data_IF_980773434999
#
_entry.id   IF_980773434999
#
_cell.length_a   1.000
_cell.length_b   1.000
_cell.length_c   1.000
_cell.angle_alpha   90.00
_cell.angle_beta   90.00
_cell.angle_gamma   90.00
#
_symmetry.space_group_name_H-M   'P 1'
#
loop_
_entity.id
_entity.type
_entity.pdbx_description
1 polymer ?
#
# COMPACT_ATOMS: atom_id res chain seq x y z
N UNK A 1 35.55 -22.26 -16.95
CA UNK A 1 34.74 -22.33 -16.08
C UNK A 1 33.26 -22.25 -17.26
N UNK A 2 32.47 -22.67 -17.16
CA UNK A 2 30.92 -22.42 -17.27
C UNK A 2 30.22 -21.18 -17.01
N UNK A 3 30.04 -20.70 -18.68
CA UNK A 3 29.57 -19.14 -18.45
C UNK A 3 28.35 -18.80 -17.65
N UNK A 4 28.36 -18.03 -17.22
CA UNK A 4 26.73 -17.69 -15.93
C UNK A 4 25.31 -17.67 -16.89
N UNK A 5 24.60 -18.24 -16.90
CA UNK A 5 23.42 -18.25 -17.48
C UNK A 5 22.83 -16.94 -17.54
N UNK A 6 22.06 -16.84 -18.71
CA UNK A 6 21.39 -14.93 -18.48
C UNK A 6 19.72 -15.01 -17.98
N UNK A 7 20.01 -13.81 -17.47
CA UNK A 7 18.39 -13.82 -16.61
C UNK A 7 17.73 -12.43 -17.39
N UNK A 8 16.63 -12.39 -17.74
CA UNK A 8 15.93 -11.28 -17.95
C UNK A 8 15.27 -10.71 -16.90
N UNK A 9 15.15 -9.84 -16.41
CA UNK A 9 14.59 -9.02 -15.23
C UNK A 9 13.46 -8.14 -16.00
N UNK A 10 12.18 -8.20 -15.60
CA UNK A 10 11.21 -6.84 -16.75
C UNK A 10 10.94 -6.07 -15.45
N UNK A 11 11.02 -4.88 -15.29
CA UNK A 11 11.07 -3.85 -14.10
C UNK A 11 11.51 -3.24 -13.88
N UNK A 12 12.24 -2.39 -13.65
CA UNK A 12 13.22 -1.86 -12.25
C UNK A 12 12.12 -1.07 -11.31
N UNK A 13 11.08 -1.75 -10.67
CA UNK A 13 10.91 -1.08 -9.30
C UNK A 13 11.07 -2.27 -8.14
N UNK A 14 10.64 -1.88 -7.00
CA UNK A 14 11.87 -2.40 -5.79
C UNK A 14 11.69 -3.73 -6.13
N UNK A 15 10.75 -4.84 -6.77
CA UNK A 15 10.61 -6.20 -6.50
C UNK A 15 11.51 -6.33 -7.91
N UNK A 16 11.85 -5.78 -8.67
CA UNK A 16 12.54 -6.04 -9.64
C UNK A 16 14.32 -5.89 -9.12
N UNK A 17 14.61 -5.04 -9.02
CA UNK A 17 15.73 -4.43 -8.55
C UNK A 17 16.31 -5.35 -7.14
N UNK A 18 15.41 -5.66 -6.98
CA UNK A 18 16.04 -6.91 -5.66
C UNK A 18 16.28 -8.42 -6.04
N UNK A 19 15.38 -8.92 -6.81
CA UNK A 19 15.68 -10.40 -7.88
C UNK A 19 16.79 -9.87 -8.17
N UNK A 20 17.43 -8.74 -9.07
CA UNK A 20 18.24 -8.46 -9.88
C UNK A 20 19.53 -8.63 -9.07
N UNK A 21 19.63 -7.64 -7.46
CA UNK A 21 20.79 -7.85 -6.61
C UNK A 21 20.49 -9.17 -6.11
N UNK A 22 19.61 -9.68 -5.67
CA UNK A 22 19.84 -11.52 -5.49
C UNK A 22 20.70 -12.16 -6.35
N UNK A 23 20.52 -11.72 -7.60
CA UNK A 23 20.73 -12.84 -8.61
C UNK A 23 22.12 -12.43 -9.26
N UNK A 24 22.83 -11.83 -9.46
CA UNK A 24 23.83 -10.70 -10.02
C UNK A 24 25.23 -11.68 -9.77
N UNK A 25 25.30 -12.06 -8.52
CA UNK A 25 26.51 -12.42 -8.22
C UNK A 25 26.47 -14.04 -9.33
N UNK A 26 25.76 -14.61 -9.17
CA UNK A 26 25.39 -15.96 -10.01
C UNK A 26 24.83 -16.16 -11.20
N UNK A 27 24.66 -15.33 -12.16
CA UNK A 27 23.82 -15.05 -12.89
C UNK A 27 24.49 -13.70 -13.95
N UNK A 28 24.28 -13.88 -15.39
CA UNK A 28 24.54 -12.17 -15.89
C UNK A 28 23.00 -11.88 -16.17
N UNK A 29 22.38 -10.70 -15.55
CA UNK A 29 21.23 -10.20 -15.30
C UNK A 29 21.00 -8.87 -15.93
N UNK A 30 20.01 -8.67 -16.89
CA UNK A 30 20.01 -7.95 -17.21
C UNK A 30 18.55 -7.26 -17.12
N UNK A 31 18.11 -5.72 -16.29
CA UNK A 31 16.88 -5.27 -16.31
C UNK A 31 16.69 -4.84 -17.08
N UNK A 32 15.24 -4.98 -17.66
CA UNK A 32 14.43 -3.93 -18.39
C UNK A 32 13.82 -2.57 -18.07
N UNK A 33 13.91 -1.41 -18.14
CA UNK A 33 12.59 -0.92 -17.73
C UNK A 33 12.23 0.30 -18.97
N UNK A 34 11.08 0.56 -18.88
CA UNK A 34 10.01 1.61 -19.73
C UNK A 34 10.64 2.72 -19.48
N UNK A 35 10.22 3.81 -17.98
CA UNK A 35 10.74 4.56 -17.68
C UNK A 35 12.24 5.18 -18.09
N UNK A 36 12.52 6.04 -17.46
CA UNK A 36 14.35 7.01 -17.86
C UNK A 36 14.85 6.74 -16.50
N UNK A 37 14.09 6.23 -15.34
CA UNK A 37 14.32 6.76 -14.11
C UNK A 37 14.05 5.22 -13.54
N UNK A 38 14.76 4.48 -12.19
CA UNK A 38 14.31 3.51 -11.18
C UNK A 38 13.43 3.19 -10.42
N UNK A 39 12.83 2.61 -10.10
CA UNK A 39 11.52 2.95 -8.61
C UNK A 39 10.32 2.64 -8.49
N UNK A 40 9.71 2.65 -9.77
CA UNK A 40 8.21 2.21 -9.97
C UNK A 40 7.24 3.02 -9.53
N UNK A 41 6.79 2.07 -7.92
CA UNK A 41 6.09 3.43 -7.40
C UNK A 41 6.90 4.07 -6.31
N UNK A 42 8.21 3.90 -6.14
CA UNK A 42 8.56 4.83 -5.24
C UNK A 42 9.58 6.27 -6.35
N UNK A 43 9.38 6.28 -7.40
CA UNK A 43 9.72 7.84 -8.28
C UNK A 43 9.24 8.81 -8.09
N UNK A 44 10.16 9.65 -7.61
CA UNK A 44 10.05 10.74 -7.06
C UNK A 44 10.17 11.74 -8.12
N UNK A 45 9.46 12.85 -9.01
CA UNK A 45 10.41 14.27 -9.21
C UNK A 45 10.49 15.55 -8.62
N UNK A 46 11.11 16.11 -9.09
CA UNK A 46 11.61 17.43 -8.55
C UNK A 46 11.08 18.72 -9.63
N UNK A 47 9.75 19.66 -9.03
CA UNK A 47 9.55 20.36 -10.29
C UNK A 47 9.81 21.64 -9.46
N UNK A 48 10.59 22.46 -9.81
CA UNK A 48 10.75 23.76 -9.11
C UNK A 48 11.27 23.72 -7.59
N UNK A 49 12.20 23.15 -8.41
CA UNK A 49 13.04 22.36 -6.57
C UNK A 49 11.98 21.71 -5.86
N UNK A 50 10.93 21.66 -5.28
CA UNK A 50 10.11 20.88 -4.80
C UNK A 50 10.09 19.76 -5.01
N UNK A 51 9.97 18.47 -4.20
CA UNK A 51 9.96 17.08 -4.13
C UNK A 51 8.20 16.63 -4.05
N UNK A 52 8.27 15.63 -5.05
CA UNK A 52 7.28 15.42 -5.50
C UNK A 52 6.91 13.46 -5.76
N UNK A 53 6.30 12.97 -4.92
CA UNK A 53 6.44 11.24 -5.14
C UNK A 53 5.16 11.06 -6.05
N UNK A 54 5.24 10.68 -7.15
CA UNK A 54 4.56 10.09 -8.33
C UNK A 54 3.59 9.45 -8.24
N UNK A 55 3.36 8.35 -7.23
CA UNK A 55 2.31 7.83 -6.69
C UNK A 55 2.14 7.51 -5.02
N UNK A 56 2.06 8.81 -4.70
CA UNK A 56 2.48 8.75 -3.36
C UNK A 56 3.14 8.77 -2.32
N UNK A 57 3.36 8.88 -1.23
CA UNK A 57 4.80 8.83 -0.27
C UNK A 57 4.49 6.64 0.26
N UNK A 58 5.68 6.53 0.07
CA UNK A 58 6.02 5.48 0.41
C UNK A 58 7.11 5.48 1.89
N UNK A 59 7.03 4.74 2.47
CA UNK A 59 7.57 4.19 3.48
C UNK A 59 8.62 2.56 3.96
N UNK A 60 9.42 2.52 4.16
CA UNK A 60 10.02 1.18 4.42
C UNK A 60 9.32 0.59 5.75
N UNK A 61 8.85 -0.43 5.76
CA UNK A 61 8.83 -1.32 7.26
C UNK A 61 8.35 -2.76 6.67
N UNK A 62 8.92 -3.57 7.44
CA UNK A 62 9.03 -4.93 7.69
C UNK A 62 8.74 -5.49 8.89
N UNK A 63 7.98 -6.95 8.99
CA UNK A 63 8.15 -7.46 10.31
C UNK A 63 8.55 -8.79 10.47
N UNK A 64 9.90 -9.22 9.58
CA UNK A 64 10.52 -9.86 8.83
C UNK A 64 12.34 -9.35 9.10
N UNK A 65 12.58 -9.53 10.41
CA UNK A 65 13.95 -9.20 10.90
C UNK A 65 15.07 -9.63 9.49
N UNK A 66 14.90 -10.88 8.43
CA UNK A 66 15.76 -11.00 7.44
C UNK A 66 15.87 -9.68 6.38
N UNK A 67 14.51 -9.42 6.14
CA UNK A 67 14.42 -8.43 5.26
C UNK A 67 14.91 -7.42 6.16
N UNK A 68 14.54 -6.56 6.68
CA UNK A 68 15.23 -5.31 7.17
C UNK A 68 16.75 -5.52 7.54
N UNK A 69 17.13 -6.52 7.97
CA UNK A 69 18.89 -6.71 7.93
C UNK A 69 19.39 -6.42 6.60
N UNK A 70 18.65 -7.29 5.41
CA UNK A 70 19.01 -6.87 4.26
C UNK A 70 18.79 -5.56 3.62
N UNK A 71 17.83 -4.94 3.55
CA UNK A 71 17.52 -3.71 3.11
C UNK A 71 18.57 -2.70 4.35
N UNK A 72 18.80 -2.58 5.28
CA UNK A 72 19.43 -1.71 6.43
C UNK A 72 20.71 -1.86 5.96
N UNK A 73 21.18 -2.94 5.62
CA UNK A 73 22.88 -3.45 5.44
C UNK A 73 23.49 -2.42 4.35
N UNK A 74 22.53 -2.32 3.08
CA UNK A 74 22.42 -1.14 1.72
C UNK A 74 22.52 0.26 1.88
N UNK A 75 22.43 0.84 3.09
CA UNK A 75 22.53 2.35 3.97
C UNK A 75 23.32 2.47 4.81
N UNK A 76 23.66 3.76 5.32
CA UNK A 76 24.07 3.92 6.79
C UNK A 76 22.99 4.88 7.28
N UNK A 77 21.66 4.22 8.00
CA UNK A 77 20.13 4.58 8.45
C UNK A 77 20.70 5.35 9.70
N UNK A 78 22.06 5.73 10.01
CA UNK A 78 22.16 7.06 11.74
C UNK A 78 22.17 8.27 10.14
N UNK A 79 22.87 8.26 9.30
CA UNK A 79 23.31 8.87 8.60
C UNK A 79 22.38 9.89 7.22
N UNK A 80 21.69 8.74 6.51
CA UNK A 80 20.78 9.07 5.35
C UNK A 80 19.17 9.08 5.58
N UNK A 81 19.13 8.46 6.88
CA UNK A 81 17.23 8.47 7.33
C UNK A 81 17.51 9.24 8.39
N UNK A 82 15.93 9.49 8.65
CA UNK A 82 15.59 10.16 10.02
C UNK A 82 14.26 9.81 10.21
N UNK A 83 14.32 9.18 11.49
CA UNK A 83 12.68 9.24 12.01
C UNK A 83 11.74 9.42 12.53
N UNK A 84 10.76 9.41 12.03
CA UNK A 84 9.42 10.57 11.59
C UNK A 84 8.49 9.76 12.43
N UNK A 85 7.63 10.52 13.58
CA UNK A 85 6.73 10.52 14.19
C UNK A 85 5.26 10.65 13.13
N UNK A 86 4.66 9.62 12.59
CA UNK A 86 3.46 9.85 12.37
C UNK A 86 2.28 10.00 12.49
N UNK A 87 1.73 11.35 12.10
CA UNK A 87 0.42 12.34 12.38
C UNK A 87 0.05 12.40 11.49
N UNK A 88 -1.07 11.32 11.65
CA UNK A 88 -1.84 10.85 10.60
C UNK A 88 -3.31 11.12 11.19
N UNK A 89 -4.17 12.33 10.28
CA UNK A 89 -5.96 12.55 11.10
C UNK A 89 -6.58 12.20 10.00
N UNK A 90 -7.62 12.75 10.51
CA UNK A 90 -8.99 12.70 9.32
C UNK A 90 -9.65 14.01 9.43
N UNK A 91 -10.27 14.40 8.40
CA UNK A 91 -11.20 15.57 8.07
C UNK A 91 -12.33 15.00 7.79
N UNK A 92 -13.43 15.17 8.66
CA UNK A 92 -14.74 15.16 8.47
C UNK A 92 -14.98 16.47 8.41
N UNK A 93 -16.06 16.15 6.49
CA UNK A 93 -17.15 17.21 6.42
C UNK A 93 -18.29 16.96 7.53
N UNK A 94 -18.40 18.29 8.45
CA UNK A 94 -19.43 18.24 9.14
C UNK A 94 -21.19 18.95 8.40
N UNK A 95 -20.86 18.94 7.32
CA UNK A 95 -22.08 20.44 6.64
C UNK A 95 -22.28 19.18 5.69
N UNK A 96 -23.78 18.89 6.38
CA UNK A 96 -24.97 17.53 5.51
C UNK A 96 -26.01 18.50 5.33
N UNK A 97 -25.72 19.59 5.95
CA UNK A 97 -26.91 21.07 6.24
C UNK A 97 -25.78 22.33 5.36
N UNK A 98 -26.25 23.00 4.54
CA UNK A 98 -25.37 24.36 4.15
C UNK A 98 -25.68 25.39 5.37
N UNK A 99 -24.77 25.70 6.11
CA UNK A 99 -25.26 26.62 7.03
C UNK A 99 -25.79 28.08 6.79
N UNK A 100 -26.79 28.56 6.78
CA UNK A 100 -27.11 29.35 6.15
C UNK A 100 -26.67 30.92 7.27
N UNK A 101 -25.08 30.83 7.49
CA UNK A 101 -24.42 32.29 7.85
C UNK A 101 -24.06 32.88 6.45
N UNK A 102 -23.97 33.90 6.07
CA UNK A 102 -23.79 34.55 5.02
C UNK A 102 -22.40 35.40 5.63
N UNK A 103 -21.87 35.10 6.50
CA UNK A 103 -20.31 36.12 6.92
C UNK A 103 -19.39 34.80 6.46
N UNK A 104 -19.53 33.67 6.11
CA UNK A 104 -18.13 33.29 5.77
C UNK A 104 -17.98 33.37 4.35
N UNK A 105 -16.48 33.49 3.52
CA UNK A 105 -16.40 33.38 2.79
C UNK A 105 -16.41 32.41 1.56
N UNK A 106 -17.16 32.05 0.36
CA UNK A 106 -18.05 31.81 -0.25
C UNK A 106 -16.33 30.26 -0.67
N UNK A 107 -16.80 28.88 -0.17
CA UNK A 107 -15.70 27.55 -0.50
C UNK A 107 -15.26 27.35 0.93
N UNK A 108 -15.29 27.92 2.31
CA UNK A 108 -14.64 27.67 3.40
C UNK A 108 -15.64 26.14 3.59
N UNK A 109 -14.84 24.99 3.59
CA UNK A 109 -15.38 23.82 4.32
C UNK A 109 -15.50 23.84 5.53
N UNK A 110 -16.65 23.34 5.82
CA UNK A 110 -16.74 23.20 8.20
C UNK A 110 -15.98 22.05 8.04
N UNK A 111 -14.65 21.60 7.51
CA UNK A 111 -13.80 20.64 8.09
C UNK A 111 -13.21 20.52 9.51
N UNK A 112 -13.85 19.16 10.59
CA UNK A 112 -13.66 19.05 11.44
C UNK A 112 -12.30 18.16 11.52
N UNK A 113 -10.72 18.36 11.49
CA UNK A 113 -10.28 17.57 12.04
C UNK A 113 -10.19 16.83 13.50
N UNK A 114 -9.88 15.17 12.56
CA UNK A 114 -9.86 14.44 13.85
C UNK A 114 -8.60 13.09 14.27
N UNK A 115 -8.06 13.22 15.26
CA UNK A 115 -6.86 12.31 15.37
C UNK A 115 -6.89 10.98 14.59
N UNK A 116 -6.53 10.00 14.17
CA UNK A 116 -6.25 9.03 13.51
C UNK A 116 -6.14 7.83 14.83
N UNK A 117 -6.42 6.97 14.85
CA UNK A 117 -7.66 6.34 14.84
C UNK A 117 -9.20 7.10 15.20
N UNK A 118 -9.98 7.00 14.21
CA UNK A 118 -11.33 7.45 14.83
C UNK A 118 -12.03 7.25 15.99
N UNK A 119 -11.66 5.99 16.10
CA UNK A 119 -12.72 4.91 16.68
C UNK A 119 -12.04 5.24 18.29
N UNK A 120 -10.63 5.64 18.71
CA UNK A 120 -10.26 6.14 19.68
C UNK A 120 -10.28 7.71 19.78
N UNK A 121 -10.96 8.17 19.04
CA UNK A 121 -11.30 9.80 19.05
C UNK A 121 -12.73 10.25 19.23
N UNK A 122 -13.56 9.39 19.03
CA UNK A 122 -14.97 9.77 18.88
C UNK A 122 -15.71 10.77 20.23
N UNK A 123 -14.42 10.63 21.23
CA UNK A 123 -15.04 11.83 22.29
C UNK A 123 -14.84 13.32 21.32
N UNK A 124 -14.15 13.84 20.48
CA UNK A 124 -13.87 14.97 19.92
C UNK A 124 -15.45 15.02 18.53
N UNK A 125 -16.09 13.93 18.78
CA UNK A 125 -17.18 14.64 17.74
C UNK A 125 -18.63 15.08 18.86
N UNK A 126 -19.45 15.25 17.92
CA UNK A 126 -20.97 15.75 18.78
C UNK A 126 -21.41 15.10 19.69
N UNK A 127 -22.15 15.01 20.34
CA UNK A 127 -23.16 14.44 21.89
C UNK A 127 -23.66 13.62 20.99
N UNK A 128 -24.69 13.51 19.94
CA UNK A 128 -25.43 12.77 19.44
C UNK A 128 -24.60 11.42 18.56
N UNK A 129 -23.46 11.96 17.54
CA UNK A 129 -22.60 10.65 17.55
C UNK A 129 -21.76 9.98 18.96
N UNK A 130 -21.85 10.48 19.68
CA UNK A 130 -20.89 9.86 21.04
C UNK A 130 -22.10 8.84 21.31
N UNK A 131 -23.24 9.27 21.51
CA UNK A 131 -24.22 8.47 21.84
C UNK A 131 -24.94 7.02 21.10
N UNK A 132 -24.45 7.50 19.74
CA UNK A 132 -24.85 6.59 18.49
C UNK A 132 -23.40 5.38 18.82
N UNK A 133 -22.49 6.29 18.92
CA UNK A 133 -21.42 5.22 19.12
C UNK A 133 -20.94 4.14 20.05
N UNK A 134 -21.82 4.74 21.18
CA UNK A 134 -21.93 3.73 22.66
C UNK A 134 -22.90 2.78 22.71
N UNK A 135 -24.14 3.40 21.84
CA UNK A 135 -25.02 1.95 21.81
C UNK A 135 -24.63 0.92 20.50
N UNK A 136 -23.83 1.63 19.31
CA UNK A 136 -23.48 0.41 18.58
C UNK A 136 -22.40 -0.46 19.22
N UNK A 137 -21.35 -0.11 20.13
CA UNK A 137 -20.42 -0.66 21.25
C UNK A 137 -21.45 -1.95 22.29
N UNK A 138 -22.60 -1.79 22.53
CA UNK A 138 -23.75 -1.85 23.25
C UNK A 138 -24.23 -3.26 21.93
N UNK A 139 -24.35 -2.80 21.02
CA UNK A 139 -25.11 -3.97 19.99
C UNK A 139 -24.22 -4.97 19.54
N UNK A 140 -22.86 -4.79 19.28
CA UNK A 140 -21.76 -5.42 18.82
C UNK A 140 -21.40 -6.53 20.61
N UNK A 141 -21.57 -5.94 21.07
CA UNK A 141 -20.65 -6.79 22.51
C UNK A 141 -22.55 -8.05 22.23
N UNK A 142 -23.65 -7.24 22.68
CA UNK A 142 -24.72 -8.21 22.69
C UNK A 142 -24.95 -9.32 20.87
N UNK A 143 -24.14 -8.84 19.74
CA UNK A 143 -24.79 -9.96 19.00
C UNK A 143 -23.48 -10.40 18.00
N UNK A 144 -22.28 -9.55 18.01
CA UNK A 144 -21.25 -10.31 17.76
C UNK A 144 -19.86 -10.81 18.63
N UNK A 145 -20.20 -9.99 20.02
CA UNK A 145 -19.13 -10.38 21.13
C UNK A 145 -17.45 -9.50 20.59
N UNK A 146 -16.57 -9.81 21.82
CA UNK A 146 -15.52 -9.58 21.40
C UNK A 146 -14.44 -10.33 20.92
N UNK A 147 -14.58 -11.94 21.02
CA UNK A 147 -13.93 -12.95 20.40
C UNK A 147 -14.19 -13.18 19.06
N UNK A 148 -15.27 -12.65 18.83
CA UNK A 148 -14.98 -12.66 16.93
C UNK A 148 -13.87 -12.79 16.15
N UNK A 149 -13.56 -13.86 15.60
CA UNK A 149 -12.53 -14.02 14.54
C UNK A 149 -12.53 -13.23 13.12
N UNK A 150 -11.76 -13.06 12.91
CA UNK A 150 -11.38 -12.74 11.44
C UNK A 150 -12.44 -13.18 9.91
N UNK A 151 -12.29 -14.23 10.42
CA UNK A 151 -13.24 -15.47 9.84
C UNK A 151 -14.67 -15.20 9.88
N UNK A 152 -15.41 -14.76 11.03
CA UNK A 152 -16.07 -14.42 11.22
C UNK A 152 -17.21 -13.28 10.59
N UNK A 153 -16.70 -12.97 10.18
CA UNK A 153 -17.13 -11.75 9.25
C UNK A 153 -17.24 -12.23 7.67
N UNK A 154 -18.36 -11.66 7.03
CA UNK A 154 -18.56 -12.53 5.51
C UNK A 154 -17.62 -11.86 4.69
N UNK A 155 -17.71 -10.22 4.99
CA UNK A 155 -16.62 -9.66 3.67
C UNK A 155 -16.58 -8.22 4.48
N UNK A 156 -15.30 -7.28 4.13
CA UNK A 156 -14.85 -6.16 4.42
C UNK A 156 -15.82 -5.36 4.78
N UNK A 157 -16.95 -5.29 4.20
CA UNK A 157 -18.17 -4.40 4.76
C UNK A 157 -18.49 -4.49 6.03
N UNK A 158 -19.06 -5.66 5.90
CA UNK A 158 -19.12 -6.43 7.19
C UNK A 158 -18.69 -6.25 8.54
N UNK A 159 -17.03 -6.56 8.48
CA UNK A 159 -15.86 -6.81 8.88
C UNK A 159 -16.16 -4.94 10.18
N UNK A 160 -16.04 -4.04 9.46
CA UNK A 160 -16.13 -2.49 9.23
C UNK A 160 -17.45 -2.53 10.02
N UNK A 161 -18.31 -2.44 9.73
CA UNK A 161 -19.76 -2.38 10.44
C UNK A 161 -19.73 -2.86 11.55
N UNK A 162 -19.27 -4.37 11.86
CA UNK A 162 -19.63 -5.18 13.06
C UNK A 162 -18.61 -5.14 14.30
N UNK A 163 -17.57 -4.44 13.75
CA UNK A 163 -15.78 -4.21 14.64
C UNK A 163 -16.40 -2.78 14.97
N UNK A 164 -16.36 -1.65 14.36
CA UNK A 164 -16.59 -0.31 15.14
C UNK A 164 -18.18 -0.19 15.10
N UNK A 165 -19.13 -0.29 14.80
CA UNK A 165 -20.36 -0.19 14.91
C UNK A 165 -21.23 0.95 13.97
N UNK A 166 -21.98 0.83 13.73
CA UNK A 166 -22.95 1.62 12.67
C UNK A 166 -22.61 2.86 12.27
N UNK A 167 -22.73 3.93 13.58
CA UNK A 167 -22.32 5.23 13.65
C UNK A 167 -20.92 5.85 12.34
N UNK A 168 -19.21 4.73 12.91
CA UNK A 168 -18.47 5.08 12.35
C UNK A 168 -18.60 4.58 10.83
N UNK A 169 -19.11 2.96 10.92
CA UNK A 169 -18.71 2.72 9.43
C UNK A 169 -20.10 3.82 8.31
N UNK A 170 -20.50 4.48 8.85
CA UNK A 170 -20.89 4.89 7.92
C UNK A 170 -20.55 6.51 8.10
N UNK A 171 -20.10 6.97 8.68
CA UNK A 171 -19.46 8.54 8.73
C UNK A 171 -18.10 8.36 8.28
N UNK A 172 -17.31 7.74 8.63
CA UNK A 172 -15.70 7.21 7.95
C UNK A 172 -15.72 6.08 7.11
N UNK A 173 -15.50 4.70 7.71
CA UNK A 173 -15.23 3.93 7.19
C UNK A 173 -15.37 3.05 6.09
N UNK A 174 -16.73 3.64 5.34
CA UNK A 174 -17.42 3.29 4.16
C UNK A 174 -17.16 4.50 3.16
N UNK A 175 -17.15 5.29 3.32
CA UNK A 175 -16.94 6.21 2.49
C UNK A 175 -15.78 6.28 1.84
N UNK A 176 -14.44 6.02 2.72
CA UNK A 176 -12.83 6.54 2.74
C UNK A 176 -12.48 5.52 2.18
N UNK A 177 -13.02 3.95 2.70
CA UNK A 177 -12.63 2.87 1.89
C UNK A 177 -13.41 2.70 0.55
N UNK A 178 -14.26 2.50 0.19
CA UNK A 178 -14.99 2.90 -0.94
C UNK A 178 -13.94 4.10 -2.05
N UNK A 179 -14.00 4.96 -1.77
CA UNK A 179 -12.84 6.15 -2.72
C UNK A 179 -11.69 5.21 -2.91
N UNK A 180 -11.12 4.58 -1.53
CA UNK A 180 -10.07 3.96 -1.77
C UNK A 180 -10.06 2.64 -2.72
N UNK A 181 -10.70 1.67 -2.54
CA UNK A 181 -11.27 0.11 -3.23
C UNK A 181 -11.80 0.81 -4.46
N UNK A 182 -12.23 1.72 -4.95
CA UNK A 182 -13.53 1.62 -6.00
C UNK A 182 -14.24 0.67 -6.14
N UNK A 183 -14.95 0.43 -5.08
CA UNK A 183 -15.52 -0.88 -5.51
C UNK A 183 -16.80 -1.17 -3.99
N UNK A 184 -17.85 -2.11 -4.36
CA UNK A 184 -18.28 -2.05 -3.08
C UNK A 184 -17.70 -2.89 -1.50
N UNK A 185 -17.78 -2.55 -0.60
CA UNK A 185 -17.02 -3.37 0.16
C UNK A 185 -17.30 -4.68 0.16
N UNK A 186 -18.46 -5.30 0.34
CA UNK A 186 -19.18 -6.57 0.50
C UNK A 186 -18.55 -7.24 -0.56
N UNK A 187 -18.49 -6.78 -1.82
CA UNK A 187 -16.69 -7.80 -2.34
C UNK A 187 -16.04 -7.85 -2.27
N UNK A 188 -15.27 -7.11 -0.93
CA UNK A 188 -13.81 -7.32 -0.48
C UNK A 188 -14.06 -8.60 0.24
N UNK A 189 -13.10 -9.78 0.35
CA UNK A 189 -12.70 -10.60 0.76
C UNK A 189 -11.73 -10.43 2.41
N UNK A 190 -12.52 -11.07 3.17
CA UNK A 190 -11.59 -10.74 4.40
C UNK A 190 -10.12 -11.51 4.49
N UNK A 191 -9.75 -12.30 3.20
CA UNK A 191 -8.50 -13.07 3.27
C UNK A 191 -7.65 -12.30 2.80
N UNK A 192 -8.09 -10.85 1.94
CA UNK A 192 -6.58 -10.05 1.99
C UNK A 192 -6.27 -9.40 3.28
N UNK A 193 -7.40 -9.00 4.01
CA UNK A 193 -7.18 -8.40 5.25
C UNK A 193 -6.56 -9.12 6.61
N UNK A 194 -6.63 -10.40 6.29
CA UNK A 194 -6.17 -11.06 7.35
C UNK A 194 -4.36 -10.91 8.17
N UNK A 195 -4.13 -9.99 9.42
CA UNK A 195 -3.59 -10.14 10.13
C UNK A 195 -3.12 -8.34 9.92
N UNK A 196 -3.54 -7.87 8.76
CA UNK A 196 -3.01 -6.28 8.56
C UNK A 196 -4.06 -5.62 9.00
N UNK A 197 -5.47 -5.69 9.53
CA UNK A 197 -6.41 -4.69 10.68
C UNK A 197 -6.31 -4.85 11.98
N UNK A 198 -6.07 -4.07 12.87
CA UNK A 198 -6.04 -3.99 13.85
C UNK A 198 -7.48 -4.60 14.21
N UNK A 199 -7.82 -5.00 15.30
CA UNK A 199 -9.53 -6.13 15.88
C UNK A 199 -9.20 -5.03 17.23
N UNK A 200 -9.68 -3.77 17.76
CA UNK A 200 -9.91 -3.29 19.17
C UNK A 200 -11.10 -4.31 19.80
N UNK A 201 -11.40 -4.22 20.95
CA UNK A 201 -12.38 -4.84 21.86
C UNK A 201 -13.45 -3.03 21.64
N UNK A 202 -14.61 -3.70 22.08
CA UNK A 202 -15.66 -2.98 22.32
C UNK A 202 -14.93 -2.30 23.77
N UNK A 203 -14.16 -2.68 24.88
CA UNK A 203 -13.95 -2.20 25.89
C UNK A 203 -12.60 -1.52 25.19
N UNK A 204 -11.77 -1.66 25.04
CA UNK A 204 -10.71 -1.13 24.48
C UNK A 204 -11.15 0.27 23.70
N UNK A 205 -11.66 0.59 22.74
CA UNK A 205 -12.20 1.63 22.54
C UNK A 205 -13.09 2.78 23.33
N UNK A 206 -13.60 1.88 24.59
CA UNK A 206 -14.71 2.71 25.67
C UNK A 206 -13.12 3.41 26.18
N UNK A 207 -12.37 2.64 26.53
CA UNK A 207 -11.34 3.05 28.17
C UNK A 207 -10.67 3.98 26.47
N UNK A 208 -9.96 3.80 25.73
CA UNK A 208 -9.39 5.06 24.96
C UNK A 208 -9.80 5.77 24.52
N UNK A 209 -11.60 6.22 24.50
CA UNK A 209 -11.96 7.53 24.35
C UNK A 209 -12.28 8.49 25.61
N UNK A 210 -12.15 7.53 26.88
CA UNK A 210 -12.85 7.80 28.13
C UNK A 210 -11.01 8.35 28.79
N UNK A 211 -10.42 7.73 28.68
CA UNK A 211 -8.83 8.16 29.02
C UNK A 211 -7.89 9.41 27.78
N UNK A 212 -8.73 9.40 26.75
CA UNK A 212 -7.95 10.56 25.70
C UNK A 212 -6.95 9.64 25.70
N UNK A 213 -6.78 8.34 24.95
CA UNK A 213 -5.42 8.19 24.95
C UNK A 213 -5.04 8.05 23.31
N UNK A 214 -4.13 8.76 23.25
CA UNK A 214 -3.48 8.72 21.65
C UNK A 214 -2.35 7.32 21.85
N UNK A 215 -2.66 7.03 20.68
CA UNK A 215 -2.47 5.40 20.45
C UNK A 215 -1.10 5.84 19.79
N UNK A 216 0.30 5.73 20.42
CA UNK A 216 1.37 5.48 19.98
C UNK A 216 2.13 4.15 19.62
N UNK A 217 1.47 3.43 19.74
CA UNK A 217 1.71 2.13 19.68
C UNK A 217 1.13 0.88 18.07
N UNK A 218 0.38 1.89 17.13
CA UNK A 218 -0.07 1.14 15.85
C UNK A 218 1.53 0.79 14.87
N UNK A 219 1.35 -0.34 14.63
CA UNK A 219 2.58 -0.72 13.96
C UNK A 219 3.10 0.39 13.02
N UNK A 220 2.37 1.47 12.78
CA UNK A 220 2.97 2.52 11.58
C UNK A 220 3.24 3.75 12.53
N UNK A 221 3.34 3.79 13.78
CA UNK A 221 3.29 4.98 14.66
C UNK A 221 4.55 5.98 14.30
N UNK A 222 5.49 5.56 13.95
CA UNK A 222 6.75 6.08 13.59
C UNK A 222 7.68 5.36 12.50
N UNK A 223 8.24 5.84 11.30
CA UNK A 223 8.63 5.31 10.24
C UNK A 223 9.91 6.29 9.75
N UNK A 224 10.94 5.49 9.13
CA UNK A 224 12.09 6.03 8.66
C UNK A 224 12.10 6.43 7.53
N UNK A 225 12.24 8.03 6.85
CA UNK A 225 12.23 8.91 6.14
C UNK A 225 13.58 8.84 5.56
N UNK A 226 14.28 9.12 4.07
CA UNK A 226 15.25 9.57 3.70
C UNK A 226 15.38 11.09 3.86
N UNK A 227 16.94 11.52 4.18
CA UNK A 227 16.69 12.93 4.26
C UNK A 227 16.01 14.29 3.47
N UNK A 228 16.51 13.93 2.08
CA UNK A 228 16.62 14.75 1.42
C UNK A 228 15.67 14.22 -0.07
N UNK A 229 15.64 13.18 -0.37
CA UNK A 229 15.37 13.30 -1.98
C UNK A 229 14.03 11.89 -2.02
N UNK A 230 13.62 11.77 -0.74
CA UNK A 230 12.45 10.72 -0.81
C UNK A 230 12.36 9.37 -1.07
N UNK A 231 12.17 8.89 -1.55
CA UNK A 231 11.89 6.93 -2.09
C UNK A 231 12.73 7.22 -3.34
N UNK A 232 12.77 7.62 -3.79
CA UNK A 232 13.66 7.92 -5.23
C UNK A 232 15.02 7.45 -4.63
N UNK A 233 15.69 8.30 -3.56
CA UNK A 233 16.98 7.41 -2.74
C UNK A 233 16.78 6.34 -2.84
N UNK A 234 15.78 5.28 -2.11
CA UNK A 234 15.73 4.02 -1.57
C UNK A 234 16.27 3.25 -3.23
N UNK A 235 15.40 3.57 -4.68
CA UNK A 235 15.21 3.48 -5.97
C UNK A 235 16.88 3.16 -6.11
N UNK A 236 17.11 4.81 -6.43
CA UNK A 236 18.84 4.44 -6.99
C UNK A 236 19.96 3.75 -6.33
N UNK A 237 19.69 3.82 -4.81
CA UNK A 237 20.75 2.83 -4.47
C UNK A 237 20.33 1.18 -4.20
N UNK A 238 19.13 0.93 -4.81
CA UNK A 238 19.01 -0.33 -4.96
C UNK A 238 19.21 -1.35 -6.78
N UNK A 239 19.72 0.13 -7.43
CA UNK A 239 20.08 0.30 -8.62
C UNK A 239 21.42 0.10 -8.87
N UNK A 240 22.18 0.58 -7.98
CA UNK A 240 23.47 0.57 -8.40
C UNK A 240 24.08 -0.91 -8.39
N UNK A 241 24.88 -0.64 -9.20
CA UNK A 241 25.53 -2.48 -9.67
C UNK A 241 24.47 -3.13 -10.46
N UNK A 242 23.46 -2.48 -10.96
CA UNK A 242 22.86 -3.63 -12.14
C UNK A 242 23.03 -3.05 -13.20
N UNK A 243 23.04 -3.97 -14.17
CA UNK A 243 22.67 -3.55 -15.61
C UNK A 243 21.07 -2.96 -15.87
N UNK A 244 20.74 -2.19 -15.52
CA UNK A 244 19.47 -1.54 -15.97
C UNK A 244 19.33 -1.03 -17.23
N UNK A 245 18.56 -1.31 -18.50
CA UNK A 245 18.25 -0.54 -19.32
C UNK A 245 16.80 0.27 -19.76
N UNK A 246 17.10 1.43 -19.56
CA UNK A 246 15.96 2.24 -19.82
C UNK A 246 15.77 2.78 -20.76
N UNK A 247 14.45 3.39 -20.68
CA UNK A 247 13.53 3.60 -21.92
C UNK A 247 13.16 2.26 -22.77
N UNK A 248 13.24 1.33 -22.29
CA UNK A 248 12.93 0.13 -22.70
C UNK A 248 11.54 -0.80 -22.70
N UNK A 249 10.55 -0.38 -23.90
CA UNK A 249 9.30 -0.77 -23.62
C UNK A 249 9.60 -1.81 -24.05
N UNK A 250 8.66 -3.03 -23.16
CA UNK A 250 8.75 -4.60 -23.95
C UNK A 250 7.15 -4.49 -24.28
N UNK A 251 7.08 -4.90 -25.54
CA UNK A 251 6.19 -5.76 -26.24
C UNK A 251 5.79 -6.94 -26.33
N UNK A 252 7.21 -8.21 -26.41
CA UNK A 252 6.78 -8.99 -26.40
C UNK A 252 7.76 -9.92 -25.96
N UNK A 253 7.70 -11.43 -25.22
CA UNK A 253 8.70 -11.63 -24.55
C UNK A 253 8.36 -13.44 -25.46
N UNK A 254 9.29 -13.49 -26.10
CA UNK A 254 9.25 -15.43 -26.86
C UNK A 254 9.83 -16.31 -25.93
N UNK A 255 9.09 -17.62 -26.36
CA UNK A 255 10.11 -18.24 -25.55
C UNK A 255 10.07 -19.70 -27.07
N UNK A 256 11.16 -20.02 -27.04
CA UNK A 256 11.59 -20.85 -28.91
C UNK A 256 11.42 -22.42 -28.41
N UNK A 257 11.25 -22.70 -27.00
CA UNK A 257 11.43 -23.88 -26.58
C UNK A 257 12.66 -24.22 -25.86
N UNK A 258 13.69 -23.55 -25.90
CA UNK A 258 14.90 -23.58 -25.02
C UNK A 258 15.26 -21.90 -24.57
N UNK A 259 15.16 -20.86 -25.47
CA UNK A 259 15.62 -19.88 -24.84
C UNK A 259 14.43 -18.58 -24.93
N UNK A 260 14.53 -17.42 -23.88
CA UNK A 260 13.62 -16.31 -23.86
C UNK A 260 14.33 -15.17 -25.05
N UNK A 261 13.53 -14.73 -25.87
CA UNK A 261 14.05 -13.65 -26.94
C UNK A 261 13.14 -12.43 -26.31
N UNK A 262 14.27 -11.36 -25.88
CA UNK A 262 13.62 -9.82 -25.59
C UNK A 262 14.29 -9.22 -26.06
N UNK A 263 13.61 -8.46 -27.27
CA UNK A 263 14.43 -7.09 -27.91
C UNK A 263 15.73 -7.49 -28.83
N UNK A 264 15.66 -8.86 -29.56
CA UNK A 264 16.83 -9.60 -30.25
C UNK A 264 17.92 -10.08 -29.44
N UNK A 265 17.59 -10.54 -28.04
CA UNK A 265 18.31 -10.79 -27.51
C UNK A 265 17.88 -12.26 -26.41
N UNK A 266 18.96 -13.09 -25.88
CA UNK A 266 18.61 -14.29 -25.74
C UNK A 266 18.76 -14.59 -24.40
N UNK A 267 18.04 -15.40 -23.44
CA UNK A 267 17.99 -15.45 -21.67
C UNK A 267 17.94 -16.83 -21.65
N UNK A 268 18.41 -17.35 -20.74
CA UNK A 268 17.77 -18.60 -19.76
C UNK A 268 16.42 -18.64 -19.14
N UNK A 269 16.39 -17.48 -18.52
CA UNK A 269 15.38 -17.14 -17.70
C UNK A 269 14.67 -15.80 -17.90
N UNK A 270 13.51 -15.87 -17.71
CA UNK A 270 12.92 -14.24 -17.61
C UNK A 270 12.06 -14.26 -16.13
N UNK A 271 12.70 -13.38 -15.49
CA UNK A 271 11.92 -12.82 -14.44
C UNK A 271 10.85 -11.65 -14.63
N UNK A 272 9.36 -11.59 -14.57
CA UNK A 272 7.77 -10.49 -14.92
C UNK A 272 8.30 -10.31 -13.32
N UNK A 273 8.07 -8.65 -13.29
CA UNK A 273 8.01 -7.91 -12.38
C UNK A 273 7.29 -6.68 -12.43
N UNK A 274 6.45 -6.90 -13.66
CA UNK A 274 4.90 -5.90 -14.05
C UNK A 274 4.01 -6.16 -13.42
N UNK A 275 2.84 -5.69 -14.48
CA UNK A 275 1.51 -5.79 -13.97
C UNK A 275 1.70 -7.64 -14.19
N UNK A 276 1.15 -7.92 -13.88
CA UNK A 276 0.61 -9.59 -14.26
C UNK A 276 -0.56 -9.67 -15.28
N UNK A 277 -1.37 -8.32 -15.88
CA UNK A 277 -2.20 -8.17 -16.56
C UNK A 277 -1.42 -8.10 -17.78
N UNK A 278 -0.45 -7.41 -17.72
CA UNK A 278 0.10 -7.23 -19.22
C UNK A 278 1.58 -8.11 -19.54
N UNK A 279 1.73 -8.99 -18.71
CA UNK A 279 2.42 -10.38 -18.82
C UNK A 279 1.74 -10.92 -19.70
N UNK A 280 0.73 -11.60 -19.44
CA UNK A 280 -0.41 -12.21 -20.30
C UNK A 280 -0.42 -11.59 -22.00
N UNK A 281 -0.10 -10.23 -22.28
CA UNK A 281 -0.39 -10.12 -23.67
C UNK A 281 0.90 -10.11 -23.65
N UNK A 282 1.90 -10.08 -23.36
CA UNK A 282 3.75 -10.26 -23.99
C UNK A 282 4.06 -11.03 -24.42
N UNK A 283 3.49 -12.50 -23.50
CA UNK A 283 4.27 -13.79 -23.66
C UNK A 283 3.69 -14.93 -24.67
N UNK A 284 4.67 -14.95 -25.25
CA UNK A 284 4.39 -16.24 -26.34
C UNK A 284 5.38 -17.38 -26.53
N UNK A 285 4.50 -18.43 -26.76
CA UNK A 285 5.57 -19.93 -26.89
C UNK A 285 5.44 -20.83 -25.98
N UNK A 286 4.20 -19.90 -24.97
CA UNK A 286 3.98 -20.70 -23.86
C UNK A 286 2.73 -20.80 -23.59
N UNK A 287 2.01 -21.94 -23.44
CA UNK A 287 0.45 -22.12 -23.00
C UNK A 287 -0.16 -21.57 -21.80
N UNK A 288 -0.65 -20.42 -21.61
CA UNK A 288 -1.06 -19.42 -20.20
C UNK A 288 -2.66 -19.36 -20.38
N UNK A 289 -3.27 -20.83 -20.89
CA UNK A 289 -4.40 -20.77 -20.91
C UNK A 289 -5.32 -21.51 -19.50
N UNK A 290 -4.63 -21.48 -18.84
CA UNK A 290 -5.07 -22.27 -17.16
C UNK A 290 -4.53 -21.02 -16.21
N UNK A 291 -4.20 -19.75 -16.60
CA UNK A 291 -3.91 -18.89 -15.76
C UNK A 291 -4.72 -17.70 -16.27
N UNK A 292 -4.90 -17.42 -17.98
CA UNK A 292 -5.60 -16.33 -18.01
C UNK A 292 -7.08 -15.49 -17.54
N UNK A 293 -7.95 -16.90 -17.38
CA UNK A 293 -9.20 -16.76 -16.40
C UNK A 293 -9.04 -16.08 -15.41
N UNK A 294 -7.99 -16.31 -14.69
CA UNK A 294 -7.41 -15.96 -12.91
C UNK A 294 -6.63 -14.37 -12.93
N UNK A 295 -6.39 -14.05 -13.83
CA UNK A 295 -5.45 -13.27 -14.19
C UNK A 295 -6.81 -11.91 -14.80
N UNK A 296 -7.70 -12.06 -15.19
CA UNK A 296 -8.50 -11.57 -16.45
C UNK A 296 -9.61 -11.15 -14.72
N UNK A 297 -9.68 -11.65 -14.00
CA UNK A 297 -10.83 -11.24 -12.67
C UNK A 297 -9.95 -10.44 -11.57
N UNK A 298 -8.39 -10.02 -12.14
CA UNK A 298 -7.99 -9.08 -11.00
C UNK A 298 -7.67 -8.09 -11.13
N UNK A 299 -8.69 -6.90 -10.95
CA UNK A 299 -8.56 -5.59 -10.31
C UNK A 299 -7.76 -5.02 -10.59
N UNK A 300 -7.59 -3.58 -10.93
CA UNK A 300 -6.32 -2.87 -11.36
C UNK A 300 -7.00 -1.31 -11.01
N UNK A 301 -6.44 -0.50 -10.28
CA UNK A 301 -6.80 0.75 -10.44
C UNK A 301 -5.47 1.15 -10.24
N UNK A 302 -4.96 1.86 -11.89
CA UNK A 302 -4.20 2.68 -12.02
C UNK A 302 -4.11 4.19 -11.98
#
# INVERSE_FOLDING_TARGET
SMPKPKIAVIGAGVSGMTVAQQLKEQYLVTVFEKESTPGGLLRCVRIYGSLFHTCGGHVFNSKRQDVLDWFWGRFNKEEEFQKTDRNSCIFLDLDEQPSKDDSQPDGATNLQRVPYPIENHVYLLDKQKQKSFYADLDEIDRVKGNDAKFTDYQNFGDFLRWRFGKMLYDLYFKPYNEKIWKCDLTTVPMSWMEGKLPMPTTQEMRDNNTRHIEEKTFVHSTFWSEKNNGSQYIADRLAEGLDIRYGCGIDSILYDGEKWKILGDTFDKVVFCGNIKDMVKMIAGVDLSDFIPAVETLGYHG
#
